data_IF_524976071171
#
_entry.id   IF_524976071171
#
_cell.length_a   1.000
_cell.length_b   1.000
_cell.length_c   1.000
_cell.angle_alpha   90.00
_cell.angle_beta   90.00
_cell.angle_gamma   90.00
#
_symmetry.space_group_name_H-M   'P 1'
#
loop_
_entity.id
_entity.type
_entity.pdbx_description
1 polymer ?
#
# COMPACT_ATOMS: atom_id res chain seq x y z
N UNK A 1 -28.60 -48.61 -18.04
CA UNK A 1 -29.16 -47.62 -18.41
C UNK A 1 -29.07 -46.20 -17.24
N UNK A 2 -29.25 -46.18 -16.61
CA UNK A 2 -29.78 -45.42 -15.44
C UNK A 2 -28.37 -44.61 -14.99
N UNK A 3 -27.13 -45.32 -14.88
CA UNK A 3 -25.83 -45.16 -14.39
C UNK A 3 -25.00 -44.09 -15.43
N UNK A 4 -25.61 -44.62 -16.87
CA UNK A 4 -25.37 -43.36 -18.00
C UNK A 4 -25.40 -41.96 -17.91
N UNK A 5 -27.05 -42.03 -17.83
CA UNK A 5 -27.45 -40.93 -17.71
C UNK A 5 -27.05 -39.96 -16.70
N UNK A 6 -27.08 -40.84 -15.69
CA UNK A 6 -25.92 -39.96 -14.25
C UNK A 6 -25.02 -39.06 -14.57
N UNK A 7 -24.03 -40.09 -15.25
CA UNK A 7 -22.84 -39.78 -15.14
C UNK A 7 -22.74 -38.31 -16.68
N UNK A 8 -23.72 -38.16 -17.81
CA UNK A 8 -23.49 -37.39 -18.51
C UNK A 8 -24.47 -36.27 -18.22
N UNK A 9 -25.21 -36.32 -16.88
CA UNK A 9 -25.57 -35.29 -16.77
C UNK A 9 -24.94 -34.39 -15.17
N UNK A 10 -23.84 -35.27 -14.70
CA UNK A 10 -23.00 -34.74 -13.97
C UNK A 10 -21.57 -33.87 -15.21
N UNK A 11 -21.12 -35.01 -15.92
CA UNK A 11 -20.48 -34.44 -17.06
C UNK A 11 -20.93 -33.02 -17.54
N UNK A 12 -22.43 -32.97 -17.94
CA UNK A 12 -22.70 -31.45 -18.28
C UNK A 12 -22.48 -30.25 -17.34
N UNK A 13 -23.33 -30.81 -16.66
CA UNK A 13 -23.04 -29.80 -15.53
C UNK A 13 -21.94 -28.72 -14.99
N UNK A 14 -20.40 -30.07 -14.65
CA UNK A 14 -19.51 -29.72 -14.70
C UNK A 14 -19.13 -28.75 -16.15
N UNK A 15 -19.14 -28.92 -17.44
CA UNK A 15 -18.45 -28.61 -18.41
C UNK A 15 -19.72 -26.83 -18.49
N UNK A 16 -20.61 -26.67 -18.25
CA UNK A 16 -21.67 -26.00 -17.85
C UNK A 16 -20.96 -24.86 -16.89
N UNK A 17 -20.60 -25.38 -15.65
CA UNK A 17 -19.98 -24.65 -14.55
C UNK A 17 -18.37 -23.81 -15.02
N UNK A 18 -17.70 -24.57 -16.13
CA UNK A 18 -16.32 -24.20 -16.08
C UNK A 18 -16.92 -23.19 -17.34
N UNK A 19 -17.95 -23.40 -18.46
CA UNK A 19 -18.48 -22.43 -19.00
C UNK A 19 -18.83 -21.32 -18.74
N UNK A 20 -19.17 -21.01 -17.35
CA UNK A 20 -19.36 -19.49 -16.74
C UNK A 20 -18.56 -19.09 -15.95
N UNK A 21 -17.63 -19.89 -15.55
CA UNK A 21 -16.47 -19.25 -15.02
C UNK A 21 -15.78 -18.31 -16.06
N UNK A 22 -15.73 -19.05 -17.37
CA UNK A 22 -14.56 -18.49 -18.62
C UNK A 22 -15.36 -17.55 -19.26
N UNK A 23 -16.74 -17.44 -19.45
CA UNK A 23 -17.52 -16.28 -19.50
C UNK A 23 -17.75 -15.08 -18.74
N UNK A 24 -17.07 -15.16 -17.56
CA UNK A 24 -17.03 -14.12 -16.17
C UNK A 24 -16.25 -13.30 -16.79
N UNK A 25 -16.57 -11.99 -17.52
CA UNK A 25 -15.39 -10.44 -17.47
C UNK A 25 -14.50 -10.89 -16.23
N UNK A 26 -13.18 -10.79 -16.17
CA UNK A 26 -12.88 -10.36 -14.74
C UNK A 26 -12.20 -11.55 -14.45
N UNK A 27 -12.92 -12.98 -14.79
CA UNK A 27 -12.22 -13.76 -14.44
C UNK A 27 -11.21 -14.75 -14.89
N UNK A 28 -10.18 -14.53 -15.96
CA UNK A 28 -9.54 -14.48 -16.22
C UNK A 28 -7.79 -13.45 -16.19
N UNK A 29 -8.22 -12.74 -15.26
CA UNK A 29 -7.19 -11.74 -15.20
C UNK A 29 -6.44 -12.21 -13.78
N UNK A 30 -5.42 -13.06 -14.01
CA UNK A 30 -4.05 -13.46 -13.99
C UNK A 30 -3.88 -12.28 -13.57
N UNK A 31 -3.95 -11.13 -12.70
CA UNK A 31 -3.05 -9.59 -12.53
C UNK A 31 -1.91 -10.65 -11.57
N UNK A 32 -1.02 -10.88 -12.47
CA UNK A 32 0.04 -10.83 -11.81
C UNK A 32 0.74 -8.76 -11.09
N UNK A 33 0.23 -9.14 -9.67
CA UNK A 33 0.70 -8.11 -9.50
C UNK A 33 2.13 -8.05 -9.27
N UNK A 34 2.65 -7.24 -9.86
CA UNK A 34 4.25 -6.74 -10.03
C UNK A 34 4.69 -6.73 -8.30
N UNK A 35 5.85 -7.45 -8.07
CA UNK A 35 6.19 -6.50 -6.81
C UNK A 35 6.28 -5.17 -6.76
N UNK A 36 5.82 -4.85 -5.27
CA UNK A 36 5.54 -3.20 -5.01
C UNK A 36 7.13 -2.69 -5.77
N UNK A 37 7.58 -1.48 -6.45
CA UNK A 37 8.59 -0.70 -6.82
C UNK A 37 9.20 -0.20 -5.12
N UNK A 38 10.23 -0.01 -5.24
CA UNK A 38 10.88 0.08 -3.49
C UNK A 38 12.01 1.46 -4.40
N UNK A 39 11.36 2.93 -3.73
CA UNK A 39 11.97 4.43 -4.26
C UNK A 39 12.44 4.43 -2.94
N UNK A 40 13.97 4.72 -3.16
CA UNK A 40 14.65 5.41 -2.15
C UNK A 40 14.85 7.06 -2.60
N UNK A 41 14.86 7.80 -1.44
CA UNK A 41 15.25 9.20 -1.73
C UNK A 41 15.95 9.50 -0.95
N UNK A 42 16.87 10.49 -1.45
CA UNK A 42 18.21 11.16 -0.76
C UNK A 42 18.32 12.13 -1.06
N UNK A 43 18.45 13.09 0.43
CA UNK A 43 18.66 14.65 -0.20
C UNK A 43 20.08 15.03 -0.51
N UNK A 44 19.79 15.78 -1.46
CA UNK A 44 21.00 16.07 -2.41
C UNK A 44 21.22 17.73 -1.56
N UNK A 45 22.60 18.48 -1.24
CA UNK A 45 22.44 19.33 -0.51
C UNK A 45 23.05 20.53 -1.31
N UNK A 46 23.59 20.11 -2.14
CA UNK A 46 24.36 20.85 -3.13
C UNK A 46 23.15 21.85 -4.18
N UNK A 47 22.31 21.04 -4.62
CA UNK A 47 21.36 21.21 -5.20
C UNK A 47 20.04 21.51 -4.81
N UNK A 48 19.86 21.63 -3.16
CA UNK A 48 18.89 21.83 -2.18
C UNK A 48 17.47 20.61 -2.91
N UNK A 49 17.70 19.51 -3.23
CA UNK A 49 16.79 18.88 -3.55
C UNK A 49 16.26 17.26 -3.17
N UNK A 50 15.55 16.71 -3.19
CA UNK A 50 14.84 15.64 -3.32
C UNK A 50 15.45 14.81 -4.79
N UNK A 51 16.29 14.00 -4.49
CA UNK A 51 16.61 12.75 -5.34
C UNK A 51 16.11 11.22 -4.63
N UNK A 52 15.96 11.06 -6.14
CA UNK A 52 14.89 9.57 -6.28
C UNK A 52 15.58 8.76 -7.44
N UNK A 53 15.74 7.07 -6.32
CA UNK A 53 16.19 6.15 -7.65
C UNK A 53 15.50 4.80 -7.36
N UNK A 54 15.12 4.23 -8.09
CA UNK A 54 13.98 2.53 -8.48
C UNK A 54 14.71 2.25 -7.22
N UNK A 55 14.55 0.90 -6.77
CA UNK A 55 14.83 -0.50 -5.88
C UNK A 55 16.07 -0.86 -5.36
N UNK A 56 16.92 0.34 -5.68
CA UNK A 56 18.34 0.79 -4.60
C UNK A 56 19.05 1.40 -4.96
N UNK A 57 19.74 2.32 -3.86
CA UNK A 57 20.44 3.82 -4.20
C UNK A 57 21.82 2.74 -4.06
N UNK A 58 22.71 3.65 -4.94
CA UNK A 58 24.01 3.88 -5.36
C UNK A 58 24.76 4.84 -5.28
N UNK A 59 25.41 5.44 -4.39
CA UNK A 59 26.33 6.10 -4.13
C UNK A 59 27.44 5.81 -5.21
N UNK A 60 27.66 7.37 -6.17
CA UNK A 60 28.73 7.13 -6.75
C UNK A 60 29.12 6.69 -8.06
N UNK A 61 28.05 6.06 -8.41
CA UNK A 61 27.44 4.93 -9.91
C UNK A 61 27.61 6.14 -11.00
N UNK A 62 28.76 6.10 -11.92
CA UNK A 62 28.47 6.83 -13.36
C UNK A 62 27.14 6.09 -14.24
N UNK A 63 26.25 6.52 -14.44
CA UNK A 63 25.10 5.91 -15.35
C UNK A 63 23.88 5.38 -14.21
N UNK A 64 23.72 5.72 -12.92
CA UNK A 64 23.41 6.10 -12.14
C UNK A 64 21.38 6.51 -12.82
N UNK A 65 20.09 5.82 -13.03
CA UNK A 65 19.03 6.88 -13.23
C UNK A 65 18.57 7.31 -12.08
N UNK A 66 18.62 8.51 -12.14
CA UNK A 66 18.02 9.56 -10.72
C UNK A 66 17.47 10.35 -11.58
N UNK A 67 16.27 10.91 -10.56
CA UNK A 67 15.07 11.07 -10.74
C UNK A 67 14.60 12.55 -10.33
N UNK A 68 14.18 13.81 -10.39
CA UNK A 68 13.81 14.47 -9.30
C UNK A 68 12.60 14.11 -8.86
N UNK A 69 12.38 14.55 -7.47
CA UNK A 69 11.44 14.18 -6.65
C UNK A 69 9.79 14.56 -7.07
N UNK A 70 9.84 15.86 -7.78
CA UNK A 70 8.23 16.20 -8.08
C UNK A 70 8.02 15.55 -10.07
N UNK A 71 9.04 14.91 -10.25
CA UNK A 71 8.69 14.13 -11.64
C UNK A 71 8.87 12.69 -11.13
N UNK A 72 9.45 12.27 -10.39
CA UNK A 72 9.47 10.57 -9.42
C UNK A 72 8.20 10.18 -8.91
N UNK A 73 7.79 11.33 -8.59
CA UNK A 73 6.63 11.11 -7.22
C UNK A 73 5.37 11.20 -8.18
N UNK A 74 5.53 11.17 -9.06
CA UNK A 74 4.08 10.96 -10.15
C UNK A 74 4.34 9.37 -10.78
N UNK A 75 4.83 8.42 -10.46
CA UNK A 75 5.74 7.24 -10.69
C UNK A 75 5.57 6.20 -9.40
N UNK A 76 5.33 6.63 -8.45
CA UNK A 76 4.86 6.08 -7.42
C UNK A 76 3.16 5.70 -7.24
N UNK A 77 2.93 4.12 -7.18
CA UNK A 77 1.88 3.53 -7.75
C UNK A 77 1.75 3.17 -5.98
N UNK A 78 -0.03 2.74 -5.99
CA UNK A 78 -0.33 2.54 -5.10
C UNK A 78 0.15 1.28 -4.74
N UNK A 79 0.37 0.86 -3.66
CA UNK A 79 1.45 0.04 -2.90
C UNK A 79 3.08 -0.02 -2.90
N UNK A 80 3.05 0.45 -3.68
CA UNK A 80 5.10 0.84 -3.65
C UNK A 80 5.47 1.41 -2.26
N UNK A 81 6.65 1.06 -2.57
CA UNK A 81 7.60 1.79 -0.99
C UNK A 81 8.29 2.59 -0.85
N UNK A 82 8.57 3.70 0.24
CA UNK A 82 9.43 4.57 0.09
C UNK A 82 10.11 4.78 1.48
N UNK A 83 11.67 5.06 0.85
CA UNK A 83 12.23 4.86 1.60
C UNK A 83 13.40 6.21 1.71
N UNK A 84 13.01 6.62 3.02
CA UNK A 84 13.88 8.09 2.68
C UNK A 84 14.91 7.79 3.51
N UNK A 85 15.91 8.21 3.22
CA UNK A 85 17.43 7.80 3.36
C UNK A 85 18.21 9.32 3.93
N UNK A 86 19.17 8.90 4.97
CA UNK A 86 20.05 9.75 5.46
C UNK A 86 20.52 10.97 5.19
N UNK A 87 20.15 11.88 5.66
CA UNK A 87 20.49 13.38 5.74
C UNK A 87 22.01 13.60 6.25
N UNK A 88 22.62 13.93 5.39
CA UNK A 88 24.52 14.01 5.90
C UNK A 88 24.57 15.27 6.72
N UNK A 89 23.14 16.10 6.66
CA UNK A 89 23.12 17.43 7.18
C UNK A 89 22.20 17.95 7.71
N UNK A 90 21.89 17.40 8.88
CA UNK A 90 20.64 18.03 10.04
C UNK A 90 19.53 18.68 10.12
N UNK A 91 20.85 20.07 9.75
CA UNK A 91 20.06 21.12 9.90
C UNK A 91 19.85 21.74 8.45
N UNK A 92 19.69 21.06 6.97
CA UNK A 92 19.43 21.17 6.21
C UNK A 92 18.10 21.63 6.06
N UNK A 93 17.35 22.63 5.53
CA UNK A 93 16.09 22.85 5.53
C UNK A 93 15.54 22.18 4.15
N UNK A 94 14.64 20.95 4.62
CA UNK A 94 14.09 19.93 3.61
C UNK A 94 13.01 19.97 2.78
N UNK A 95 12.49 20.45 1.47
CA UNK A 95 11.59 20.61 0.92
C UNK A 95 10.45 19.56 0.71
N UNK A 96 9.63 19.60 1.00
CA UNK A 96 8.62 18.92 1.20
C UNK A 96 8.08 17.96 0.01
N UNK A 97 8.24 16.54 0.72
CA UNK A 97 8.28 15.18 0.06
C UNK A 97 6.28 14.97 -0.66
N UNK A 98 5.82 15.38 -1.46
CA UNK A 98 4.88 14.98 -1.64
C UNK A 98 4.45 13.78 -2.38
N UNK A 99 3.68 13.17 -2.17
CA UNK A 99 3.81 11.13 -3.04
C UNK A 99 1.85 11.71 -2.63
N UNK A 100 1.41 11.60 -4.39
CA UNK A 100 0.02 11.24 -4.50
C UNK A 100 -0.37 9.78 -4.81
N UNK A 101 0.00 9.13 -3.83
CA UNK A 101 -0.41 7.45 -4.35
C UNK A 101 -0.59 6.92 -2.82
N UNK A 102 -0.93 5.97 -2.47
CA UNK A 102 -1.38 5.05 -1.38
C UNK A 102 -0.48 4.12 -1.03
N UNK A 103 0.99 4.42 -0.20
CA UNK A 103 2.27 4.00 -0.15
C UNK A 103 1.90 2.32 0.82
N UNK A 104 2.57 1.19 0.65
CA UNK A 104 2.45 0.39 1.72
C UNK A 104 3.44 0.16 2.83
N UNK A 105 4.53 1.11 2.42
CA UNK A 105 5.65 1.38 3.68
C UNK A 105 6.19 2.68 3.21
N UNK A 106 6.47 2.99 4.38
CA UNK A 106 7.24 4.44 4.16
C UNK A 106 7.63 4.29 5.13
N UNK A 107 9.44 4.30 5.04
CA UNK A 107 10.40 4.49 5.72
C UNK A 107 11.51 5.75 5.89
N UNK A 108 11.58 6.27 6.99
CA UNK A 108 12.57 7.67 7.39
C UNK A 108 13.93 6.78 8.14
N UNK A 109 14.72 7.29 7.71
CA UNK A 109 16.21 6.68 8.43
C UNK A 109 17.39 7.52 8.76
N UNK A 110 16.96 7.91 9.65
CA UNK A 110 18.36 8.81 9.92
C UNK A 110 18.17 10.22 9.33
N UNK A 111 16.82 10.19 8.89
CA UNK A 111 16.78 11.61 7.81
C UNK A 111 15.84 12.43 8.81
N UNK A 112 15.97 14.24 8.28
CA UNK A 112 15.55 15.17 8.33
C UNK A 112 14.39 15.24 7.32
N UNK A 113 13.05 14.84 7.34
CA UNK A 113 12.32 15.15 6.40
C UNK A 113 10.84 15.17 6.42
N UNK A 114 10.14 16.26 5.71
CA UNK A 114 8.58 16.13 5.79
C UNK A 114 7.80 16.06 4.53
N UNK A 115 7.09 15.12 4.20
CA UNK A 115 6.33 13.85 3.52
C UNK A 115 5.11 14.11 3.72
N UNK A 116 4.49 14.48 2.49
CA UNK A 116 2.82 14.25 2.52
C UNK A 116 2.65 12.87 1.55
N UNK A 117 1.56 12.23 2.25
CA UNK A 117 1.76 11.28 1.28
C UNK A 117 -0.61 11.07 1.57
N UNK A 118 -0.97 11.40 -0.04
CA UNK A 118 -2.65 11.73 0.07
C UNK A 118 -2.96 10.54 0.35
N UNK A 119 -2.77 9.50 -0.82
CA UNK A 119 -3.40 7.87 -0.32
C UNK A 119 -3.39 7.07 0.88
N UNK A 120 -2.95 7.55 2.10
CA UNK A 120 -2.46 7.05 3.55
C UNK A 120 -1.20 6.19 3.25
N UNK A 121 -1.03 5.55 4.04
CA UNK A 121 0.38 4.99 4.66
C UNK A 121 -0.58 3.63 5.31
N UNK A 122 0.19 2.72 4.79
CA UNK A 122 0.11 1.17 5.38
C UNK A 122 0.81 1.15 6.75
N UNK A 123 2.61 1.01 6.34
CA UNK A 123 3.35 0.98 7.59
C UNK A 123 3.96 2.17 7.20
N UNK A 124 4.71 2.88 8.86
CA UNK A 124 5.19 3.67 8.23
C UNK A 124 6.19 3.28 9.82
N UNK A 125 7.87 3.49 9.50
CA UNK A 125 8.45 3.82 9.96
C UNK A 125 9.60 4.40 10.25
N UNK A 126 9.29 5.43 11.51
CA UNK A 126 10.18 6.38 11.58
C UNK A 126 11.70 5.75 12.75
N UNK A 127 13.23 5.67 12.45
CA UNK A 127 13.92 4.79 12.50
C UNK A 127 14.93 5.87 13.68
N UNK A 128 15.65 6.05 14.37
CA UNK A 128 16.59 6.38 15.34
C UNK A 128 17.24 7.09 14.50
N UNK A 129 17.62 8.35 15.11
CA UNK A 129 18.57 9.67 14.74
C UNK A 129 17.61 10.38 13.69
N UNK A 130 16.20 10.06 13.56
CA UNK A 130 15.65 10.73 12.19
C UNK A 130 14.15 12.14 13.10
N UNK A 131 14.61 12.97 12.54
CA UNK A 131 13.22 13.87 12.79
C UNK A 131 12.40 14.26 11.49
N UNK A 132 11.02 14.18 11.99
CA UNK A 132 9.87 13.25 11.43
C UNK A 132 8.73 14.18 10.95
N UNK A 133 8.46 14.76 10.07
CA UNK A 133 6.83 15.29 9.77
C UNK A 133 6.23 14.96 8.84
N UNK A 134 5.23 14.09 9.16
CA UNK A 134 4.45 13.23 8.43
C UNK A 134 3.25 13.50 8.11
N UNK A 135 2.26 13.71 6.89
CA UNK A 135 0.97 13.71 6.77
C UNK A 135 0.50 12.75 5.58
N UNK A 136 -0.68 12.11 6.43
CA UNK A 136 -1.27 10.86 5.80
C UNK A 136 -1.53 9.62 6.72
N UNK A 137 -3.11 9.24 6.27
CA UNK A 137 -3.21 8.50 7.75
C UNK A 137 -2.78 7.58 7.63
N UNK A 138 -1.76 6.69 8.61
CA UNK A 138 -1.45 5.45 8.76
C UNK A 138 -2.00 4.57 9.50
N UNK A 139 -2.09 3.50 8.62
CA UNK A 139 -2.13 2.40 9.13
C UNK A 139 -1.94 1.77 10.66
N UNK A 140 -0.39 1.33 10.38
CA UNK A 140 0.61 0.97 11.39
C UNK A 140 1.58 1.76 11.22
N UNK A 141 1.94 2.81 12.55
CA UNK A 141 3.33 3.64 12.65
C UNK A 141 4.11 2.96 13.81
N UNK A 142 5.42 3.31 13.74
CA UNK A 142 6.61 2.61 14.31
C UNK A 142 7.50 3.49 15.38
N UNK A 143 7.76 3.98 15.84
CA UNK A 143 8.94 5.05 16.07
C UNK A 143 9.57 4.55 16.72
N UNK A 144 10.95 4.44 16.43
CA UNK A 144 12.09 3.67 17.16
C UNK A 144 13.06 4.81 17.92
N UNK A 145 13.73 4.16 19.02
CA UNK A 145 14.70 4.74 19.44
C UNK A 145 14.19 6.45 19.98
N UNK A 146 15.08 7.22 19.53
CA UNK A 146 15.46 8.59 19.87
C UNK A 146 15.23 9.37 18.63
N UNK A 147 14.22 8.75 17.91
CA UNK A 147 13.77 9.41 17.05
C UNK A 147 12.15 10.91 17.18
N UNK A 148 12.42 11.80 16.98
CA UNK A 148 11.37 12.68 16.93
C UNK A 148 10.40 12.61 15.49
N UNK A 149 9.00 12.26 15.96
CA UNK A 149 8.55 12.53 14.35
C UNK A 149 6.48 13.42 15.29
N UNK A 150 6.29 13.84 14.02
CA UNK A 150 4.87 14.94 13.94
C UNK A 150 4.22 13.86 13.19
N UNK A 151 3.04 12.93 13.40
CA UNK A 151 1.94 13.18 12.50
C UNK A 151 1.00 13.64 12.39
N UNK A 152 0.00 14.46 11.45
CA UNK A 152 -0.72 15.03 10.98
C UNK A 152 -1.69 14.99 10.99
N UNK A 153 -1.74 13.45 10.50
CA UNK A 153 -2.75 12.97 10.41
C UNK A 153 -3.58 11.69 11.39
N UNK A 154 -4.44 11.41 11.36
CA UNK A 154 -4.62 9.85 11.97
C UNK A 154 -4.07 8.72 11.71
N UNK A 155 -3.44 8.05 13.13
CA UNK A 155 -2.63 7.05 13.14
C UNK A 155 -3.78 5.81 13.81
N UNK A 156 -3.49 4.31 12.86
CA UNK A 156 -4.58 3.76 13.61
C UNK A 156 -3.83 2.58 14.76
N UNK A 157 -2.58 2.25 14.57
CA UNK A 157 -1.80 1.82 15.61
C UNK A 157 -0.45 2.33 15.52
N UNK A 158 0.06 2.84 16.67
CA UNK A 158 1.03 3.36 17.22
C UNK A 158 2.46 2.66 18.09
N UNK A 159 3.16 2.41 17.56
CA UNK A 159 4.14 1.32 18.50
C UNK A 159 5.36 2.18 18.30
N UNK A 160 5.93 2.80 20.13
CA UNK A 160 6.84 3.68 20.18
C UNK A 160 7.89 2.60 20.88
N UNK A 161 9.05 2.15 20.27
CA UNK A 161 9.84 0.97 20.76
C UNK A 161 11.98 1.53 21.05
N UNK A 162 12.03 1.49 21.98
CA UNK A 162 13.82 2.00 22.44
C UNK A 162 14.05 0.29 22.54
N UNK A 163 15.57 0.38 22.42
CA UNK A 163 16.35 -0.58 22.97
C UNK A 163 16.38 -0.41 24.12
N UNK A 164 16.84 0.23 24.93
CA UNK A 164 16.75 0.17 26.52
C UNK A 164 15.70 0.95 27.05
N UNK A 165 15.96 2.19 27.43
CA UNK A 165 15.16 3.04 28.27
C UNK A 165 14.60 4.22 26.87
N UNK A 166 13.40 4.81 26.86
CA UNK A 166 12.58 6.00 26.40
C UNK A 166 13.28 7.05 27.27
N UNK A 167 14.03 7.27 27.62
CA UNK A 167 14.89 8.35 28.40
C UNK A 167 15.81 8.96 27.78
N UNK A 168 15.67 9.60 26.45
CA UNK A 168 16.42 10.32 25.64
C UNK A 168 15.37 11.74 25.38
N UNK A 169 15.80 13.19 25.87
CA UNK A 169 15.26 14.25 26.06
C UNK A 169 15.13 14.62 24.38
N UNK A 170 15.79 13.74 23.39
CA UNK A 170 15.38 14.32 21.79
C UNK A 170 14.07 13.22 21.48
N UNK A 171 13.60 12.30 22.02
CA UNK A 171 12.47 11.95 21.77
C UNK A 171 10.85 12.41 22.13
N UNK A 172 10.61 13.07 21.23
CA UNK A 172 9.35 13.42 21.20
C UNK A 172 7.97 12.84 20.16
N UNK A 173 7.21 12.57 20.07
CA UNK A 173 6.43 11.83 19.08
C UNK A 173 4.86 12.44 19.29
N UNK A 174 4.25 13.14 18.65
CA UNK A 174 2.56 13.83 18.33
C UNK A 174 2.13 13.12 17.30
N UNK A 175 0.65 13.44 17.42
CA UNK A 175 0.06 12.97 16.83
C UNK A 175 -1.59 14.14 16.53
N UNK A 176 -1.60 14.88 15.78
CA UNK A 176 -2.10 15.57 15.37
C UNK A 176 -3.78 14.95 14.87
N UNK A 177 -3.78 13.70 14.31
CA UNK A 177 -5.04 13.06 14.45
C UNK A 177 -5.69 12.64 15.75
N UNK A 178 -6.32 11.69 15.62
CA UNK A 178 -7.03 10.72 16.47
C UNK A 178 -5.51 9.08 16.42
N UNK A 179 -5.79 8.46 17.46
CA UNK A 179 -4.78 7.49 17.65
C UNK A 179 -5.95 6.34 18.42
N UNK A 180 -6.03 5.07 17.72
CA UNK A 180 -6.76 4.36 17.94
C UNK A 180 -6.47 3.23 18.90
N UNK A 181 -5.12 2.89 18.85
CA UNK A 181 -3.97 1.79 19.82
C UNK A 181 -2.81 2.76 20.03
N UNK A 182 -2.29 2.96 21.15
CA UNK A 182 -1.07 3.15 21.25
C UNK A 182 -0.24 2.27 22.13
N UNK A 183 1.09 1.58 22.38
CA UNK A 183 1.75 1.11 22.95
C UNK A 183 3.35 1.23 22.82
N UNK A 184 4.00 1.21 24.29
CA UNK A 184 5.26 1.41 24.01
C UNK A 184 5.95 -0.03 24.72
N UNK A 185 7.18 0.17 24.04
CA UNK A 185 7.72 -1.49 24.18
C UNK A 185 9.45 -1.56 24.24
N UNK A 186 9.88 -2.14 24.81
CA UNK A 186 11.37 -2.23 24.60
C UNK A 186 11.82 -3.76 24.17
N UNK A 187 13.27 -4.23 24.37
CA UNK A 187 13.84 -5.73 24.06
C UNK A 187 13.04 -6.61 24.40
N UNK A 188 12.59 -5.79 26.08
CA UNK A 188 11.65 -7.38 26.54
C UNK A 188 10.36 -7.32 26.31
N UNK A 189 9.67 -6.04 25.25
CA UNK A 189 7.93 -6.75 24.85
C UNK A 189 7.40 -5.24 25.20
N UNK A 190 6.03 -5.44 25.08
CA UNK A 190 5.43 -4.47 25.44
C UNK A 190 5.20 -3.71 27.03
N UNK A 191 5.60 -2.55 27.27
CA UNK A 191 5.66 -2.44 28.62
C UNK A 191 4.54 -1.42 28.90
N UNK A 192 3.55 -0.53 28.14
CA UNK A 192 2.21 -0.01 27.99
C UNK A 192 1.49 0.20 26.93
N UNK A 193 0.42 -0.01 27.09
CA UNK A 193 -1.07 -0.17 26.07
C UNK A 193 -2.00 1.04 26.48
N UNK A 194 -2.09 1.41 25.46
CA UNK A 194 -2.99 2.80 25.58
C UNK A 194 -4.04 2.66 24.45
N UNK A 195 -5.64 3.27 24.58
CA UNK A 195 -6.69 3.22 23.44
C UNK A 195 -7.07 4.20 23.14
N UNK A 196 -7.84 4.99 21.94
CA UNK A 196 -8.64 5.69 21.72
C UNK A 196 -8.05 6.84 22.42
N UNK A 197 -7.09 7.58 21.60
CA UNK A 197 -6.60 8.90 21.63
C UNK A 197 -7.80 10.11 21.07
N UNK A 198 -7.94 11.35 21.35
CA UNK A 198 -8.65 12.46 20.91
C UNK A 198 -8.10 13.11 19.95
N UNK A 199 -8.31 14.03 18.93
CA UNK A 199 -7.95 14.46 17.88
C UNK A 199 -6.63 15.20 18.77
N UNK A 200 -5.54 15.19 18.34
CA UNK A 200 -4.58 16.66 18.89
C UNK A 200 -3.81 16.02 19.93
N UNK A 201 -4.54 15.15 20.86
CA UNK A 201 -3.65 15.03 22.15
C UNK A 201 -2.86 14.21 22.48
N UNK A 202 -2.37 12.91 21.59
CA UNK A 202 -1.56 12.17 21.52
C UNK A 202 0.07 13.15 21.71
N UNK A 203 0.41 12.95 22.86
CA UNK A 203 1.85 13.87 23.06
C UNK A 203 2.87 12.54 24.13
N UNK A 204 4.16 11.89 23.59
CA UNK A 204 4.91 11.26 24.09
C UNK A 204 6.19 11.51 23.98
N UNK A 205 7.38 12.54 25.31
CA UNK A 205 8.23 12.71 25.28
C UNK A 205 8.84 11.39 26.16
N UNK A 206 10.01 11.56 25.51
CA UNK A 206 11.22 10.43 25.97
C UNK A 206 11.80 10.22 27.01
N UNK A 207 11.75 11.22 27.98
CA UNK A 207 12.20 11.38 29.65
C UNK A 207 11.14 11.07 30.78
N UNK A 208 9.78 11.81 29.70
CA UNK A 208 9.17 11.88 31.09
C UNK A 208 7.76 11.04 30.70
N UNK A 209 7.73 10.05 29.34
CA UNK A 209 6.82 9.28 28.94
C UNK A 209 5.10 9.84 28.53
N UNK A 210 4.20 9.05 28.48
CA UNK A 210 3.16 10.16 28.07
C UNK A 210 2.46 10.74 28.93
N UNK A 211 2.80 12.26 28.13
CA UNK A 211 2.36 13.74 28.73
C UNK A 211 0.80 13.23 28.42
N UNK A 212 0.12 12.62 27.77
CA UNK A 212 -1.01 12.97 27.41
C UNK A 212 -2.01 12.78 28.74
N UNK A 213 -2.84 13.93 28.84
CA UNK A 213 -4.39 13.83 29.90
C UNK A 213 -5.23 12.54 30.32
N UNK A 214 -4.91 11.83 31.19
CA UNK A 214 -5.84 10.76 31.22
C UNK A 214 -7.64 10.57 31.07
N UNK A 215 -8.03 12.12 30.70
CA UNK A 215 -8.92 12.17 30.13
C UNK A 215 -9.21 12.38 28.77
N UNK A 216 -8.00 11.86 28.08
CA UNK A 216 -8.17 12.35 26.81
C UNK A 216 -7.78 11.08 25.87
N UNK A 217 -7.62 10.12 26.84
CA UNK A 217 -7.65 8.51 26.03
C UNK A 217 -8.49 7.56 27.20
N UNK A 218 -8.45 6.44 26.17
CA UNK A 218 -8.79 5.25 27.31
C UNK A 218 -7.63 4.21 27.53
N UNK A 219 -7.79 3.41 28.72
CA UNK A 219 -6.92 2.65 29.30
C UNK A 219 -7.39 0.51 29.48
N UNK A 220 -8.92 0.90 28.51
CA UNK A 220 -9.37 -0.31 27.91
C UNK A 220 -9.26 -0.45 26.75
N UNK A 221 -9.46 -1.54 26.46
CA UNK A 221 -9.95 -1.49 24.72
C UNK A 221 -11.14 -1.66 23.94
N UNK A 222 -12.17 -1.38 25.32
CA UNK A 222 -13.45 -1.27 25.04
C UNK A 222 -13.70 0.46 25.27
N UNK A 223 -13.10 1.33 24.13
CA UNK A 223 -13.19 2.69 23.58
C UNK A 223 -13.49 2.82 22.34
N UNK A 224 -13.82 4.18 21.96
CA UNK A 224 -14.90 4.61 20.92
C UNK A 224 -14.46 4.19 19.30
N UNK A 225 -14.67 3.24 18.69
CA UNK A 225 -14.93 2.62 17.36
C UNK A 225 -14.45 4.17 16.85
N UNK A 226 -12.93 3.73 15.60
CA UNK A 226 -12.38 4.87 14.76
C UNK A 226 -13.60 5.42 13.89
N UNK A 227 -14.33 6.71 13.88
CA UNK A 227 -14.78 7.04 12.99
C UNK A 227 -14.94 6.41 11.16
N UNK A 228 -15.73 5.80 10.75
CA UNK A 228 -15.41 5.78 9.40
C UNK A 228 -15.20 6.95 8.89
N UNK A 229 -14.12 6.39 7.74
CA UNK A 229 -13.51 7.17 6.60
C UNK A 229 -15.16 7.79 5.88
N UNK A 230 -15.22 8.70 5.34
CA UNK A 230 -16.52 9.15 4.83
C UNK A 230 -16.58 8.05 3.33
N UNK A 231 -17.29 7.37 2.99
CA UNK A 231 -17.51 6.44 1.91
C UNK A 231 -17.54 7.62 0.80
N UNK A 232 -16.91 7.10 -0.40
CA UNK A 232 -16.97 8.04 -1.61
C UNK A 232 -18.11 8.31 -2.06
N UNK A 233 -18.80 9.55 -2.01
CA UNK A 233 -19.87 9.66 -2.52
C UNK A 233 -19.84 9.37 -4.17
N UNK A 234 -20.63 8.17 -3.86
CA UNK A 234 -20.45 8.40 -6.10
C UNK A 234 -21.32 9.59 -6.53
N UNK A 235 -21.42 10.57 -7.04
CA UNK A 235 -21.84 11.03 -7.50
C UNK A 235 -22.84 10.67 -8.80
N UNK A 236 -24.12 10.43 -8.26
CA UNK A 236 -24.93 9.89 -9.26
C UNK A 236 -25.08 10.84 -10.82
N UNK A 237 -24.28 10.58 -11.89
CA UNK A 237 -24.71 10.65 -13.32
C UNK A 237 -25.92 11.16 -13.42
N UNK A 238 -26.76 12.33 -13.61
CA UNK A 238 -27.96 12.48 -14.10
C UNK A 238 -27.89 12.56 -15.40
N UNK A 239 -28.55 11.63 -16.21
CA UNK A 239 -28.70 10.95 -17.41
C UNK A 239 -29.77 12.23 -18.32
N UNK A 240 -29.08 12.89 -19.48
CA UNK A 240 -30.31 13.31 -20.23
C UNK A 240 -29.06 14.15 -21.55
N UNK A 241 -30.11 12.87 -22.49
CA UNK A 241 -28.57 13.47 -23.71
C UNK A 241 -29.41 14.34 -24.56
N UNK A 242 -28.17 14.38 -25.58
CA UNK A 242 -28.77 14.37 -26.71
C UNK A 242 -27.83 15.19 -28.07
N UNK A 243 -27.41 13.95 -28.41
CA UNK A 243 -26.80 13.89 -30.31
C UNK A 243 -25.63 15.34 -30.53
N UNK A 244 -24.96 14.92 -31.09
CA UNK A 244 -23.88 14.98 -32.35
C UNK A 244 -22.43 14.98 -32.61
N UNK A 245 -22.42 13.85 -33.24
CA UNK A 245 -21.46 13.78 -34.58
C UNK A 245 -20.05 13.93 -34.11
N UNK A 246 -18.80 12.98 -33.97
CA UNK A 246 -17.73 13.17 -34.95
C UNK A 246 -16.75 12.28 -34.72
N UNK A 247 -16.40 11.14 -35.24
CA UNK A 247 -15.16 10.28 -34.80
C UNK A 247 -14.10 11.00 -34.88
N UNK A 248 -12.82 11.08 -34.63
CA UNK A 248 -11.42 10.56 -34.56
C UNK A 248 -10.42 10.25 -32.81
N UNK A 249 -9.84 9.28 -33.36
CA UNK A 249 -9.65 8.70 -31.72
C UNK A 249 -9.85 7.31 -31.23
N UNK A 250 -10.13 6.47 -31.91
CA UNK A 250 -10.30 5.00 -31.64
C UNK A 250 -10.09 3.75 -32.66
N UNK A 251 -8.47 4.68 -32.91
CA UNK A 251 -8.23 3.44 -33.88
C UNK A 251 -6.43 3.50 -32.86
N UNK A 252 -6.09 2.89 -31.95
CA UNK A 252 -4.86 2.09 -31.91
C UNK A 252 -4.98 0.39 -31.61
N UNK A 253 -4.29 0.27 -32.33
CA UNK A 253 -4.54 -1.63 -32.28
C UNK A 253 -4.10 -2.54 -31.02
N UNK A 254 -5.00 -2.68 -30.44
CA UNK A 254 -5.14 -3.42 -28.97
C UNK A 254 -4.22 -4.78 -29.30
N UNK A 255 -2.68 -4.23 -28.93
CA UNK A 255 -1.60 -5.28 -28.64
C UNK A 255 -2.20 -6.41 -27.68
N UNK A 256 -2.62 -7.75 -28.08
CA UNK A 256 -2.70 -9.21 -27.29
C UNK A 256 -4.05 -9.57 -27.15
N UNK A 257 -4.78 -9.89 -28.14
CA UNK A 257 -5.59 -10.87 -28.62
C UNK A 257 -4.56 -12.31 -28.98
N UNK A 258 -4.06 -12.80 -27.68
CA UNK A 258 -3.28 -14.28 -27.88
C UNK A 258 -4.41 -15.36 -27.53
N UNK A 259 -5.01 -16.05 -29.42
CA UNK A 259 -6.17 -16.71 -29.16
C UNK A 259 -6.40 -17.79 -28.73
N UNK A 260 -6.02 -18.12 -26.98
CA UNK A 260 -6.16 -19.16 -26.08
C UNK A 260 -7.28 -20.26 -25.90
N UNK A 261 -8.19 -19.08 -26.54
CA UNK A 261 -9.72 -19.75 -26.73
C UNK A 261 -9.90 -20.40 -27.94
N UNK A 262 -9.10 -20.07 -29.05
CA UNK A 262 -8.91 -21.09 -30.31
C UNK A 262 -8.25 -22.33 -30.16
N UNK A 263 -7.07 -22.01 -29.14
CA UNK A 263 -6.59 -23.24 -28.34
C UNK A 263 -6.92 -24.18 -27.56
N UNK A 264 -7.35 -23.82 -26.60
CA UNK A 264 -8.85 -24.29 -25.78
C UNK A 264 -9.28 -25.30 -26.69
N UNK A 265 -10.43 -24.33 -27.59
CA UNK A 265 -11.12 -25.38 -28.49
C UNK A 265 -10.51 -26.04 -29.33
N UNK A 266 -9.33 -26.11 -29.85
CA UNK A 266 -8.75 -27.19 -30.75
C UNK A 266 -8.17 -28.37 -29.91
N UNK A 267 -7.72 -28.32 -28.62
CA UNK A 267 -7.13 -29.18 -27.49
C UNK A 267 -8.32 -30.05 -27.44
N UNK A 268 -9.59 -29.14 -27.21
CA UNK A 268 -10.86 -29.94 -26.68
C UNK A 268 -11.40 -30.97 -27.58
N UNK A 269 -11.79 -30.42 -28.75
CA UNK A 269 -11.97 -30.92 -30.04
C UNK A 269 -10.74 -32.19 -30.08
N UNK A 270 -9.82 -32.49 -30.26
CA UNK A 270 -8.84 -32.92 -29.91
C UNK A 270 -8.88 -33.99 -29.12
N UNK A 271 -9.75 -33.73 -28.10
CA UNK A 271 -9.78 -35.19 -26.58
C UNK A 271 -10.93 -35.32 -27.04
N UNK A 272 -11.84 -35.32 -27.47
CA UNK A 272 -13.55 -35.38 -28.08
C UNK A 272 -13.07 -36.84 -29.43
N UNK A 273 -12.04 -36.32 -30.20
CA UNK A 273 -12.35 -37.40 -31.48
C UNK A 273 -11.35 -38.44 -31.01
N UNK A 274 -10.04 -38.14 -30.21
CA UNK A 274 -9.46 -39.60 -29.51
C UNK A 274 -10.36 -40.39 -29.01
N UNK A 275 -11.50 -40.15 -28.61
CA UNK A 275 -11.82 -40.89 -27.65
C UNK A 275 -13.03 -41.64 -28.37
N UNK A 276 -13.40 -40.83 -29.66
CA UNK A 276 -14.25 -41.70 -30.37
C UNK A 276 -13.97 -42.83 -31.05
N UNK A 277 -12.40 -42.24 -31.65
CA UNK A 277 -11.98 -43.59 -32.17
C UNK A 277 -11.44 -44.90 -31.04
N UNK A 278 -11.10 -44.19 -29.61
CA UNK A 278 -10.80 -45.14 -28.84
C UNK A 278 -12.37 -46.00 -29.01
N UNK A 279 -13.11 -45.63 -28.71
CA UNK A 279 -14.62 -46.38 -28.64
C UNK A 279 -14.56 -47.25 -29.87
N UNK A 280 -14.82 -46.90 -31.09
CA UNK A 280 -14.86 -47.85 -32.30
C UNK A 280 -13.46 -49.38 -32.51
N UNK A 281 -12.50 -49.53 -31.51
CA UNK A 281 -11.56 -49.85 -31.46
C UNK A 281 -11.83 -50.78 -30.05
N UNK A 282 -12.67 -51.09 -29.23
CA UNK A 282 -13.17 -51.59 -28.66
C UNK A 282 -14.30 -52.67 -28.95
N UNK A 283 -14.75 -52.39 -29.95
CA UNK A 283 -16.39 -52.78 -30.47
C UNK A 283 -15.94 -53.92 -32.04
N UNK A 284 -14.88 -54.14 -32.18
CA UNK A 284 -14.16 -55.03 -33.39
C UNK A 284 -13.47 -56.06 -32.63
#
# INVERSE_FOLDING_TARGET
>A
MKRIKKFVTKLSATLAAAAILAVTPGANVMEVEAAPNTYYLKYDIEDHVWRMQINEWKDGDIGRELYYLNEGSEKVKDGDVVVVLDNENKDAGSENIQINARVSNLTINRANAIVTVHGGIDECHVLGDSYAAITGNITNGYVYDDATCTFHSNVTNLKLTCTENFNSPETTVTVGGTVAYAATANTGGILKEYYNFKAGTFHFDGDSGLMTDTSDYGTNGNGPAASTPPAPTTSGSSNSGSSSSSGAYDDVPKTGESNVVVWLFAAAAACAMGSVMLKRRVNN
#
